data_IF_833936272438
#
_entry.id   IF_833936272438
#
_cell.length_a   1.000
_cell.length_b   1.000
_cell.length_c   1.000
_cell.angle_alpha   90.00
_cell.angle_beta   90.00
_cell.angle_gamma   90.00
#
_symmetry.space_group_name_H-M   'P 1'
#
loop_
_entity.id
_entity.type
_entity.pdbx_description
1 polymer ?
#
# COMPACT_ATOMS: atom_id res chain seq x y z
N UNK A 1 13.18 30.38 -32.62
CA UNK A 1 13.32 30.41 -31.08
C UNK A 1 11.68 30.55 -30.41
N UNK A 2 10.86 29.64 -30.05
CA UNK A 2 9.34 29.84 -29.35
C UNK A 2 10.03 30.26 -27.96
N UNK A 3 8.65 30.54 -27.40
CA UNK A 3 9.38 31.78 -25.94
C UNK A 3 8.68 30.69 -24.76
N UNK A 4 9.61 30.57 -23.86
CA UNK A 4 9.53 29.60 -22.79
C UNK A 4 7.97 29.56 -22.24
N UNK A 5 6.81 29.86 -22.11
CA UNK A 5 5.91 30.23 -21.94
C UNK A 5 5.03 29.43 -22.97
N UNK A 6 5.35 29.09 -24.12
CA UNK A 6 4.76 27.68 -24.99
C UNK A 6 4.97 26.31 -24.69
N UNK A 7 5.88 26.51 -23.99
CA UNK A 7 6.29 24.97 -23.42
C UNK A 7 5.64 24.90 -21.87
N UNK A 8 4.90 25.54 -21.25
CA UNK A 8 5.08 25.44 -19.97
C UNK A 8 3.24 24.88 -19.53
N UNK A 9 3.33 24.04 -18.70
CA UNK A 9 2.54 23.36 -18.32
C UNK A 9 1.58 24.07 -17.45
N UNK A 10 1.38 25.51 -17.51
CA UNK A 10 0.46 26.30 -16.92
C UNK A 10 -0.53 27.14 -18.14
N UNK A 11 -0.23 26.55 -19.42
CA UNK A 11 -0.41 27.26 -20.62
C UNK A 11 -1.91 26.88 -21.00
N UNK A 12 -2.83 27.49 -21.56
CA UNK A 12 -4.69 27.41 -21.93
C UNK A 12 -4.39 26.14 -23.02
N UNK A 13 -3.53 26.64 -23.86
CA UNK A 13 -3.45 25.61 -25.31
C UNK A 13 -2.40 24.10 -25.34
N UNK A 14 -1.48 24.15 -23.83
CA UNK A 14 -0.76 22.88 -23.87
C UNK A 14 -1.18 22.26 -22.36
N UNK A 15 -2.57 22.52 -21.93
CA UNK A 15 -2.83 21.82 -21.15
C UNK A 15 -2.93 20.29 -20.57
N UNK A 16 -1.64 19.61 -21.55
CA UNK A 16 -1.51 18.04 -20.79
C UNK A 16 0.07 18.19 -19.63
N UNK A 17 -0.56 17.72 -18.67
CA UNK A 17 0.45 17.77 -17.67
C UNK A 17 2.30 17.16 -18.10
N UNK A 18 3.04 17.51 -17.00
CA UNK A 18 4.38 17.06 -18.01
C UNK A 18 4.68 15.70 -17.87
N UNK A 19 5.01 14.99 -18.69
CA UNK A 19 5.08 13.46 -18.53
C UNK A 19 5.45 12.88 -17.03
N UNK A 20 6.51 13.59 -16.51
CA UNK A 20 6.73 13.02 -15.22
C UNK A 20 5.66 12.96 -13.93
N UNK A 21 4.61 13.89 -14.17
CA UNK A 21 3.64 13.73 -13.46
C UNK A 21 2.55 12.74 -13.60
N UNK A 22 2.77 12.22 -15.03
CA UNK A 22 1.70 11.28 -15.46
C UNK A 22 2.53 9.91 -14.91
N UNK A 23 3.86 9.97 -14.74
CA UNK A 23 4.57 8.62 -14.56
C UNK A 23 4.42 8.80 -13.31
N UNK A 24 4.51 9.39 -12.26
CA UNK A 24 4.25 9.43 -11.20
C UNK A 24 3.02 9.25 -10.61
N UNK A 25 2.11 9.79 -10.91
CA UNK A 25 0.42 9.29 -10.82
C UNK A 25 0.05 7.90 -11.20
N UNK A 26 0.63 7.29 -12.22
CA UNK A 26 0.38 6.65 -12.40
C UNK A 26 1.55 5.07 -11.58
N UNK A 27 2.65 5.43 -11.03
CA UNK A 27 2.94 4.73 -10.11
C UNK A 27 2.39 4.74 -8.55
N UNK A 28 2.00 5.83 -8.76
CA UNK A 28 1.41 6.10 -7.21
C UNK A 28 0.33 5.84 -7.15
N UNK A 29 -1.04 5.31 -8.10
CA UNK A 29 -2.22 4.49 -8.61
C UNK A 29 -1.46 2.72 -7.77
N UNK A 30 -0.86 2.52 -8.46
CA UNK A 30 0.26 0.96 -8.51
C UNK A 30 0.33 0.95 -7.49
N UNK A 31 1.39 1.50 -6.64
CA UNK A 31 1.79 1.64 -5.21
C UNK A 31 -0.03 1.61 -4.36
N UNK A 32 -0.94 1.89 -4.92
CA UNK A 32 -2.14 2.50 -4.20
C UNK A 32 -2.95 1.04 -4.27
N UNK A 33 -2.74 0.06 -5.02
CA UNK A 33 -3.48 -0.94 -5.56
C UNK A 33 -3.11 -1.88 -4.61
N UNK A 34 -1.28 -2.21 -4.56
CA UNK A 34 -0.66 -2.74 -3.92
C UNK A 34 -0.29 -2.45 -2.10
N UNK A 35 -1.96 -2.10 -1.91
CA UNK A 35 -2.15 -1.39 -0.62
C UNK A 35 -0.99 -0.76 0.51
N UNK A 36 -0.05 -0.32 -0.17
CA UNK A 36 0.68 1.18 0.22
C UNK A 36 0.26 1.95 0.93
N UNK A 37 0.41 2.60 1.95
CA UNK A 37 -0.27 3.83 2.52
C UNK A 37 0.32 5.22 2.26
N UNK A 38 -0.53 6.10 2.19
CA UNK A 38 -0.21 7.15 1.06
C UNK A 38 1.12 8.09 1.54
N UNK A 39 1.21 7.73 2.76
CA UNK A 39 2.71 8.08 3.16
C UNK A 39 3.56 7.49 3.00
N UNK A 40 4.29 5.97 2.76
CA UNK A 40 4.69 5.01 2.10
C UNK A 40 5.18 5.76 0.33
N UNK A 41 3.97 5.82 0.34
CA UNK A 41 3.97 6.23 -1.27
C UNK A 41 4.64 7.46 -1.75
N UNK A 42 4.32 8.62 -0.57
CA UNK A 42 5.18 9.97 -0.60
C UNK A 42 6.64 10.03 -0.51
N UNK A 43 6.51 8.88 0.39
CA UNK A 43 8.43 9.14 0.57
C UNK A 43 9.27 8.28 -0.44
N UNK A 44 8.29 7.47 -0.78
CA UNK A 44 9.04 6.72 -2.24
C UNK A 44 9.25 7.07 -3.37
N UNK A 45 8.02 7.94 -3.68
CA UNK A 45 8.15 9.11 -4.95
C UNK A 45 9.03 10.65 -4.81
N UNK A 46 9.02 10.59 -3.58
CA UNK A 46 9.67 11.93 -3.21
C UNK A 46 8.61 13.29 -4.02
N UNK A 47 7.48 12.82 -3.03
CA UNK A 47 5.77 14.01 -3.13
C UNK A 47 5.36 13.98 -1.98
N UNK A 48 4.50 15.17 -1.69
CA UNK A 48 4.10 15.71 -0.80
C UNK A 48 2.64 14.16 -0.62
N UNK A 49 2.40 14.27 0.66
CA UNK A 49 1.07 13.09 0.92
C UNK A 49 -0.35 13.52 0.21
N UNK A 50 -0.25 15.42 0.13
CA UNK A 50 -1.45 15.90 -0.07
C UNK A 50 -1.45 15.68 -1.59
N UNK A 51 0.07 15.43 -2.42
CA UNK A 51 -0.12 14.93 -3.69
C UNK A 51 -0.79 13.70 -4.18
N UNK A 52 0.01 12.89 -3.59
CA UNK A 52 -0.58 11.59 -3.46
C UNK A 52 -2.42 11.61 -3.31
N UNK A 53 -2.76 12.21 -2.46
CA UNK A 53 -3.98 11.74 -2.46
C UNK A 53 -4.87 12.61 -3.11
N UNK A 54 -4.38 13.83 -3.42
CA UNK A 54 -4.73 13.95 -5.37
C UNK A 54 -4.97 13.16 -6.32
N UNK A 55 -3.80 12.41 -6.55
CA UNK A 55 -3.91 11.37 -7.83
C UNK A 55 -5.14 11.11 -7.25
N UNK A 56 -5.02 9.89 -6.18
CA UNK A 56 -5.64 9.25 -5.89
C UNK A 56 -7.53 9.29 -6.35
N UNK A 57 -7.86 10.49 -5.51
CA UNK A 57 -9.03 11.29 -5.50
C UNK A 57 -9.24 11.72 -7.37
N UNK A 58 -8.30 11.89 -7.80
CA UNK A 58 -8.06 11.98 -9.59
C UNK A 58 -8.62 10.85 -10.33
N UNK A 59 -7.91 9.47 -9.99
CA UNK A 59 -8.43 8.07 -10.27
C UNK A 59 -9.55 7.89 -10.08
N UNK A 60 -10.08 8.16 -9.03
CA UNK A 60 -11.78 7.94 -8.40
C UNK A 60 -12.34 8.43 -9.66
N UNK A 61 -12.22 9.83 -9.72
CA UNK A 61 -12.83 10.63 -10.35
C UNK A 61 -12.91 9.77 -12.26
N UNK A 62 -12.16 9.33 -12.55
CA UNK A 62 -11.45 8.81 -13.97
C UNK A 62 -12.07 7.60 -13.65
N UNK A 63 -12.64 6.71 -12.54
CA UNK A 63 -13.09 5.39 -12.48
C UNK A 63 -12.18 4.14 -12.49
N UNK A 64 -10.83 4.77 -12.38
CA UNK A 64 -9.32 3.70 -12.50
C UNK A 64 -9.71 2.47 -11.09
N UNK A 65 -9.73 1.77 -10.94
CA UNK A 65 -10.28 0.33 -10.49
C UNK A 65 -8.83 0.84 -9.30
N UNK A 66 -7.82 0.89 -9.81
CA UNK A 66 -6.55 1.03 -9.25
C UNK A 66 -6.75 1.93 -8.01
N UNK A 67 -7.49 3.00 -8.04
CA UNK A 67 -7.74 4.21 -7.14
C UNK A 67 -8.63 4.22 -6.07
N UNK A 68 -9.56 2.79 -6.39
CA UNK A 68 -10.73 2.59 -5.45
C UNK A 68 -10.23 1.07 -4.31
N UNK A 69 -10.02 1.19 -3.23
CA UNK A 69 -9.97 0.41 -2.26
C UNK A 69 -10.57 0.16 -1.33
N UNK A 70 -11.27 -1.76 -1.42
CA UNK A 70 -12.31 -2.12 -0.77
C UNK A 70 -11.18 -1.75 1.38
N UNK A 71 -11.70 -1.13 1.64
CA UNK A 71 -10.49 -0.75 3.67
C UNK A 71 -10.62 -2.43 4.18
N UNK A 72 -11.37 -3.43 3.87
CA UNK A 72 -10.90 -4.71 4.48
C UNK A 72 -9.56 -5.27 4.18
N UNK A 73 -9.18 -4.81 2.66
CA UNK A 73 -8.05 -5.92 2.36
C UNK A 73 -6.75 -5.47 2.97
N UNK A 74 -6.32 -4.15 3.33
CA UNK A 74 -5.34 -4.11 3.94
C UNK A 74 -5.52 -4.52 5.28
N UNK A 75 -6.47 -4.57 6.11
CA UNK A 75 -6.39 -5.11 7.34
C UNK A 75 -6.09 -6.69 6.99
N UNK A 76 -6.64 -7.47 6.06
CA UNK A 76 -6.52 -9.06 5.20
C UNK A 76 -5.01 -9.14 5.15
N UNK A 77 -4.13 -8.43 4.38
CA UNK A 77 -3.17 -8.37 4.60
C UNK A 77 -1.93 -8.26 5.76
N UNK A 78 -2.52 -7.49 6.57
CA UNK A 78 -1.66 -7.10 7.69
C UNK A 78 -1.98 -8.82 8.67
N UNK A 79 -3.11 -9.21 8.82
CA UNK A 79 -4.05 -10.51 9.16
C UNK A 79 -3.04 -11.63 8.31
N UNK A 80 -2.95 -11.34 7.18
CA UNK A 80 -2.03 -12.42 6.69
C UNK A 80 -0.41 -12.98 6.58
N UNK A 81 -0.22 -11.62 6.93
CA UNK A 81 1.60 -11.21 7.31
C UNK A 81 1.73 -11.76 8.77
N UNK A 82 0.71 -10.96 9.82
CA UNK A 82 1.26 -11.75 11.16
C UNK A 82 1.04 -13.21 10.61
N UNK A 83 0.15 -13.64 10.60
CA UNK A 83 -0.11 -15.18 10.36
C UNK A 83 1.23 -16.12 9.59
N UNK A 84 1.81 -15.33 9.05
CA UNK A 84 2.98 -15.75 8.01
C UNK A 84 4.17 -15.78 9.07
N UNK A 85 4.05 -14.97 9.27
CA UNK A 85 5.60 -14.52 11.01
C UNK A 85 5.38 -15.21 12.10
N UNK A 86 4.17 -15.77 12.63
CA UNK A 86 3.72 -16.94 13.66
C UNK A 86 3.99 -17.91 13.44
N UNK A 87 3.92 -18.52 11.34
CA UNK A 87 4.06 -19.94 11.15
C UNK A 87 5.39 -20.04 11.57
N UNK A 88 6.14 -18.72 10.50
CA UNK A 88 7.79 -18.87 10.91
C UNK A 88 8.93 -19.04 11.94
N UNK A 89 7.84 -18.36 12.57
CA UNK A 89 8.90 -18.26 14.57
C UNK A 89 8.19 -19.82 14.93
N UNK A 90 7.06 -20.31 14.30
CA UNK A 90 6.50 -21.58 15.25
C UNK A 90 7.68 -22.57 14.25
N UNK A 91 8.10 -23.03 13.46
CA UNK A 91 8.85 -23.49 12.54
C UNK A 91 10.54 -23.30 12.73
N UNK A 92 10.83 -22.54 13.40
CA UNK A 92 12.00 -22.00 14.28
C UNK A 92 12.27 -22.62 15.40
N UNK A 93 10.88 -23.20 16.41
CA UNK A 93 10.69 -23.98 16.84
C UNK A 93 10.67 -22.80 18.65
N UNK A 94 10.51 -21.61 18.66
CA UNK A 94 9.79 -20.64 19.51
C UNK A 94 8.39 -21.14 20.21
N UNK A 95 8.22 -21.15 21.43
CA UNK A 95 6.99 -20.99 22.20
C UNK A 95 6.38 -20.16 21.96
N UNK A 96 5.27 -20.84 22.09
CA UNK A 96 3.65 -19.67 21.94
C UNK A 96 3.90 -18.65 23.11
N UNK A 97 4.35 -18.38 24.16
CA UNK A 97 4.90 -17.55 24.97
C UNK A 97 5.48 -16.54 24.39
N UNK A 98 6.74 -16.93 23.73
CA UNK A 98 8.32 -16.26 23.46
C UNK A 98 7.85 -15.47 21.86
N UNK A 99 6.76 -16.39 21.20
CA UNK A 99 6.32 -15.70 19.88
C UNK A 99 5.55 -14.36 20.16
N UNK A 100 4.23 -14.08 21.13
CA UNK A 100 3.31 -13.72 21.76
C UNK A 100 4.34 -12.11 21.89
N UNK A 101 5.43 -12.36 22.95
CA UNK A 101 6.29 -11.50 23.03
C UNK A 101 6.83 -10.71 22.13
N UNK A 102 7.49 -11.77 21.21
CA UNK A 102 7.95 -11.02 19.85
C UNK A 102 7.67 -10.40 18.81
N UNK A 103 6.09 -10.55 18.72
CA UNK A 103 5.47 -9.66 17.73
C UNK A 103 4.43 -8.79 18.53
N UNK A 104 4.83 -8.82 20.40
CA UNK A 104 3.50 -7.53 21.45
C UNK A 104 2.42 -8.22 20.92
N UNK A 105 1.89 -9.37 20.59
CA UNK A 105 0.44 -9.63 20.84
C UNK A 105 0.01 -10.67 22.16
N UNK A 106 -1.48 -10.83 21.88
CA UNK A 106 -2.01 -11.79 23.13
C UNK A 106 -1.60 -13.11 22.87
N UNK A 107 -1.11 -14.17 24.06
CA UNK A 107 -0.88 -15.53 23.29
C UNK A 107 -2.12 -16.14 22.85
N UNK A 108 -3.18 -15.85 23.30
CA UNK A 108 -4.56 -16.60 22.96
C UNK A 108 -4.76 -16.24 20.90
N UNK A 109 -4.32 -15.25 20.64
CA UNK A 109 -4.03 -15.09 19.24
C UNK A 109 -3.50 -15.86 18.52
N UNK A 110 -2.02 -16.38 18.66
CA UNK A 110 -0.79 -17.18 18.65
C UNK A 110 -1.54 -18.47 18.42
N UNK A 111 -2.11 -18.73 19.30
CA UNK A 111 -2.43 -20.59 19.67
C UNK A 111 -4.27 -20.65 18.33
N UNK A 112 -4.74 -19.60 18.17
CA UNK A 112 -5.76 -20.02 17.51
C UNK A 112 -5.36 -19.52 16.21
N UNK A 113 -4.37 -18.51 15.57
CA UNK A 113 -3.70 -18.88 14.03
C UNK A 113 -2.91 -20.20 13.19
N UNK A 114 -2.43 -20.86 14.81
CA UNK A 114 -1.78 -22.12 14.83
C UNK A 114 -2.81 -23.30 14.61
N UNK A 115 -3.70 -23.08 15.67
CA UNK A 115 -4.78 -24.04 15.16
C UNK A 115 -5.38 -23.71 13.70
N UNK A 116 -5.68 -22.70 13.04
CA UNK A 116 -5.72 -22.35 11.82
C UNK A 116 -5.20 -23.09 10.92
N UNK A 117 -4.06 -22.42 10.81
CA UNK A 117 -2.87 -23.21 10.26
C UNK A 117 -2.64 -24.85 10.08
N UNK A 118 -2.69 -25.34 11.64
CA UNK A 118 -3.05 -26.93 10.91
C UNK A 118 -4.90 -27.00 10.38
N UNK A 119 -5.12 -26.91 10.92
CA UNK A 119 -6.88 -27.19 10.13
C UNK A 119 -6.91 -27.13 8.18
N UNK A 120 -6.51 -25.96 7.57
CA UNK A 120 -5.79 -26.34 6.33
C UNK A 120 -4.86 -26.94 5.88
N UNK A 121 -4.34 -27.60 6.83
CA UNK A 121 -2.90 -28.78 6.11
C UNK A 121 -3.35 -30.36 5.95
N UNK A 122 -5.00 -30.18 6.27
CA UNK A 122 -5.26 -31.41 6.63
C UNK A 122 -6.31 -31.59 5.31
#
# INVERSE_FOLDING_TARGET
MAPFHVYSSRNKKGGKPHPVVFRRKDRALTMWWEYRTAAEIAEELDISIETVRRYIRSGRKAGDPRATRTRPAKRIMAAEARRRNIIELKTRGLEVKEIAKALSIHPRLVQMRLKEATAYAT
#
